data_IF_150026987517
#
_entry.id   IF_150026987517
#
_cell.length_a   1.000
_cell.length_b   1.000
_cell.length_c   1.000
_cell.angle_alpha   90.00
_cell.angle_beta   90.00
_cell.angle_gamma   90.00
#
_symmetry.space_group_name_H-M   'P 1'
#
loop_
_entity.id
_entity.type
_entity.pdbx_description
1 polymer ?
#
# COMPACT_ATOMS: atom_id res chain seq x y z
N UNK A 1 14.03 0.89 -18.98
CA UNK A 1 12.78 1.76 -19.60
C UNK A 1 13.09 3.40 -19.03
N UNK A 2 13.10 4.07 -19.80
CA UNK A 2 13.18 6.01 -19.87
C UNK A 2 12.06 6.39 -19.31
N UNK A 3 12.66 7.48 -18.37
CA UNK A 3 11.02 8.35 -17.84
C UNK A 3 10.39 9.00 -18.79
N UNK A 4 10.57 8.92 -20.13
CA UNK A 4 9.69 9.10 -21.24
C UNK A 4 8.32 8.63 -21.18
N UNK A 5 8.39 7.17 -21.37
CA UNK A 5 8.33 6.05 -21.35
C UNK A 5 7.04 5.31 -20.91
N UNK A 6 6.83 6.01 -19.14
CA UNK A 6 5.87 5.97 -18.61
C UNK A 6 4.34 7.04 -18.87
N UNK A 7 4.80 8.22 -19.30
CA UNK A 7 3.82 8.84 -20.20
C UNK A 7 2.80 8.44 -21.11
N UNK A 8 3.14 7.58 -22.28
CA UNK A 8 2.84 6.95 -23.30
C UNK A 8 1.80 5.65 -23.00
N UNK A 9 2.08 5.25 -21.59
CA UNK A 9 0.96 3.83 -21.70
C UNK A 9 -0.45 4.08 -21.56
N UNK A 10 -1.11 3.04 -22.27
CA UNK A 10 -2.47 3.20 -22.08
C UNK A 10 -2.85 2.59 -21.12
N UNK A 11 -3.92 3.31 -20.06
CA UNK A 11 -4.58 3.13 -18.61
C UNK A 11 -4.39 1.95 -18.70
N UNK A 12 -4.54 0.79 -19.45
CA UNK A 12 -4.65 -0.97 -18.71
C UNK A 12 -3.47 -1.51 -18.81
N UNK A 13 -2.54 -0.94 -19.84
CA UNK A 13 -1.18 -1.37 -19.38
C UNK A 13 -0.80 -0.20 -18.23
N UNK A 14 -0.70 0.88 -17.55
CA UNK A 14 -0.44 1.64 -17.29
C UNK A 14 -0.76 0.67 -15.27
N UNK A 15 -2.06 0.40 -15.07
CA UNK A 15 -3.00 -0.27 -13.91
C UNK A 15 -2.13 -1.70 -14.08
N UNK A 16 -1.68 -2.41 -14.99
CA UNK A 16 -0.86 -3.65 -15.22
C UNK A 16 0.04 -3.82 -14.20
N UNK A 17 1.08 -2.26 -14.78
CA UNK A 17 2.36 -2.00 -14.23
C UNK A 17 2.75 -1.59 -13.03
N UNK A 18 1.16 -0.63 -12.54
CA UNK A 18 0.81 -0.46 -11.40
C UNK A 18 1.09 -1.87 -10.58
N UNK A 19 -0.11 -2.46 -10.58
CA UNK A 19 0.23 -3.65 -9.77
C UNK A 19 1.21 -4.61 -9.59
N UNK A 20 1.97 -4.97 -10.37
CA UNK A 20 3.48 -5.71 -10.61
C UNK A 20 3.98 -4.65 -9.38
N UNK A 21 4.02 -3.47 -9.59
CA UNK A 21 5.08 -2.60 -9.05
C UNK A 21 5.29 -2.88 -7.55
N UNK A 22 3.20 -2.57 -6.99
CA UNK A 22 2.97 -3.02 -5.85
C UNK A 22 3.20 -4.52 -5.35
N UNK A 23 3.50 -5.41 -5.92
CA UNK A 23 3.61 -7.14 -5.47
C UNK A 23 5.13 -6.74 -5.52
N UNK A 24 5.97 -6.62 -5.97
CA UNK A 24 7.36 -6.16 -6.14
C UNK A 24 7.77 -5.51 -5.27
N UNK A 25 7.43 -4.46 -4.80
CA UNK A 25 7.15 -3.72 -3.18
C UNK A 25 7.09 -4.51 -1.87
N UNK A 26 6.06 -4.99 -1.62
CA UNK A 26 5.88 -5.67 -0.78
C UNK A 26 6.68 -7.07 -0.65
N UNK A 27 6.72 -7.60 -1.75
CA UNK A 27 8.12 -8.75 -1.79
C UNK A 27 9.64 -7.96 -0.99
N UNK A 28 9.98 -7.21 -1.90
CA UNK A 28 11.00 -6.34 -1.14
C UNK A 28 10.89 -5.98 0.33
N UNK A 29 10.08 -5.13 0.54
CA UNK A 29 9.77 -4.88 2.26
C UNK A 29 9.51 -5.98 2.85
N UNK A 30 9.20 -6.82 2.32
CA UNK A 30 9.10 -8.88 3.10
C UNK A 30 10.35 -8.93 3.50
N UNK A 31 11.44 -8.99 2.71
CA UNK A 31 12.87 -9.49 2.46
C UNK A 31 13.33 -8.83 3.40
N UNK A 32 13.14 -7.24 3.53
CA UNK A 32 13.86 -6.51 4.63
C UNK A 32 13.23 -5.72 5.89
N UNK A 33 12.36 -6.71 6.39
CA UNK A 33 11.86 -6.92 7.61
C UNK A 33 11.03 -6.08 7.46
N UNK A 34 10.37 -4.74 6.70
CA UNK A 34 10.01 -3.13 6.63
C UNK A 34 8.41 -3.17 6.55
N UNK A 35 7.87 -4.58 6.61
CA UNK A 35 6.54 -4.54 6.84
C UNK A 35 5.54 -4.77 8.06
N UNK A 36 4.83 -3.75 8.05
CA UNK A 36 3.76 -4.23 9.15
C UNK A 36 2.29 -4.47 8.50
N UNK A 37 1.48 -5.38 9.45
CA UNK A 37 0.38 -6.12 8.61
C UNK A 37 -0.69 -6.01 9.82
N UNK A 38 -1.73 -5.85 9.59
CA UNK A 38 -2.53 -5.64 10.78
C UNK A 38 -3.05 -4.51 11.08
N UNK A 39 -4.09 -3.78 11.19
CA UNK A 39 -4.93 -2.59 10.92
C UNK A 39 -4.25 -1.70 12.73
N UNK A 40 -4.40 -2.96 13.56
CA UNK A 40 -3.94 -2.29 15.01
C UNK A 40 -2.52 -1.78 15.22
N UNK A 41 -1.72 -2.76 14.29
CA UNK A 41 -0.15 -3.03 14.25
C UNK A 41 0.43 -1.55 13.35
N UNK A 42 -0.42 -1.59 12.26
CA UNK A 42 -0.15 -0.29 11.44
C UNK A 42 -0.62 1.58 12.39
N UNK A 43 -1.33 0.83 13.19
CA UNK A 43 -1.96 2.08 13.79
C UNK A 43 -0.81 2.50 14.94
N UNK A 44 -0.68 1.26 15.44
CA UNK A 44 0.64 1.83 16.63
C UNK A 44 1.77 2.13 16.07
N UNK A 45 2.40 1.88 14.79
CA UNK A 45 3.47 2.39 14.45
C UNK A 45 3.37 3.78 14.04
N UNK A 46 2.02 4.23 13.21
CA UNK A 46 1.76 5.30 12.83
C UNK A 46 1.96 6.59 13.93
N UNK A 47 1.46 5.43 15.18
CA UNK A 47 1.39 6.47 16.55
C UNK A 47 3.10 6.93 17.43
N UNK A 48 3.64 5.96 16.84
CA UNK A 48 5.34 5.87 17.90
C UNK A 48 6.19 6.71 16.98
N UNK A 49 5.81 6.84 15.19
CA UNK A 49 7.19 6.95 14.54
C UNK A 49 6.36 7.06 12.99
N UNK A 50 5.88 8.31 12.80
CA UNK A 50 5.44 8.33 11.61
C UNK A 50 5.95 8.53 10.72
N UNK A 51 7.05 9.41 11.06
CA UNK A 51 8.42 10.13 10.03
C UNK A 51 9.09 8.66 9.25
N UNK A 52 8.97 7.46 10.00
CA UNK A 52 9.29 5.82 9.16
C UNK A 52 8.40 5.75 8.26
N UNK A 53 6.89 5.94 8.21
CA UNK A 53 5.88 5.15 7.35
C UNK A 53 6.49 6.19 5.90
N UNK A 54 6.66 5.21 4.68
CA UNK A 54 6.51 5.70 3.44
C UNK A 54 5.20 5.41 3.08
N UNK A 55 4.64 4.20 2.94
CA UNK A 55 3.45 3.41 2.20
C UNK A 55 2.68 2.96 2.90
N UNK A 56 1.51 3.01 2.70
CA UNK A 56 0.40 2.52 3.43
C UNK A 56 -0.59 1.66 1.99
N UNK A 57 -1.30 0.41 2.28
CA UNK A 57 -2.18 -0.49 1.93
C UNK A 57 -3.14 -0.65 2.50
N UNK A 58 -4.38 -0.45 2.23
CA UNK A 58 -5.50 -1.03 2.61
C UNK A 58 -6.19 -2.16 1.92
N UNK A 59 -6.99 -3.02 2.13
CA UNK A 59 -7.49 -4.14 1.89
C UNK A 59 -8.83 -4.46 2.21
N UNK A 60 -9.98 -4.07 1.62
CA UNK A 60 -11.16 -4.23 1.49
C UNK A 60 -12.19 -5.35 0.94
N UNK A 61 -12.14 -6.17 1.50
CA UNK A 61 -13.40 -7.13 0.50
C UNK A 61 -14.56 -6.89 1.12
N UNK A 62 -15.29 -7.11 -0.39
CA UNK A 62 -17.22 -6.70 -0.11
C UNK A 62 -17.76 -6.95 1.50
N UNK A 63 -17.02 -8.57 2.10
CA UNK A 63 -17.92 -9.39 3.58
C UNK A 63 -17.45 -8.38 4.18
N UNK A 64 -16.58 -7.02 4.70
CA UNK A 64 -16.36 -6.37 5.37
C UNK A 64 -16.27 -4.78 5.07
N UNK A 65 -17.65 -4.27 4.40
CA UNK A 65 -18.02 -3.34 3.58
C UNK A 65 -19.50 -2.80 4.92
N UNK A 66 -19.61 -4.47 5.98
CA UNK A 66 -20.69 -3.88 6.94
C UNK A 66 -20.11 -3.71 8.28
N UNK A 67 -18.85 -4.07 8.40
CA UNK A 67 -17.96 -3.88 9.95
C UNK A 67 -17.65 -2.77 9.93
N UNK A 68 -18.32 -1.53 10.56
CA UNK A 68 -18.44 -0.68 11.40
C UNK A 68 -17.23 0.17 11.81
N UNK A 69 -16.61 -0.79 12.83
CA UNK A 69 -15.63 -0.71 13.36
C UNK A 69 -14.21 -0.63 12.55
N UNK A 70 -14.12 -1.66 11.16
CA UNK A 70 -13.25 -1.63 10.31
C UNK A 70 -13.03 -0.52 9.34
N UNK A 71 -14.39 -0.04 9.09
CA UNK A 71 -14.65 1.36 8.46
C UNK A 71 -14.33 2.39 8.91
N UNK A 72 -14.26 2.43 10.06
CA UNK A 72 -13.90 3.89 11.43
C UNK A 72 -12.34 3.32 11.14
N UNK A 73 -11.84 2.12 11.47
CA UNK A 73 -10.17 2.26 11.51
C UNK A 73 -9.78 2.75 10.03
N UNK A 74 -10.43 2.23 8.97
CA UNK A 74 -9.84 2.66 8.15
C UNK A 74 -9.49 4.32 7.19
N UNK A 75 -10.87 4.92 7.78
CA UNK A 75 -11.21 6.28 7.59
C UNK A 75 -10.14 7.34 9.08
N UNK A 76 -9.86 6.91 9.82
CA UNK A 76 -8.65 7.16 10.51
C UNK A 76 -7.50 7.08 10.18
N UNK A 77 -6.84 5.50 9.53
CA UNK A 77 -5.53 5.95 8.94
C UNK A 77 -5.99 6.34 7.80
N UNK A 78 -6.31 6.18 6.73
CA UNK A 78 -6.97 7.59 5.44
C UNK A 78 -6.33 8.99 5.78
N UNK A 79 -6.66 9.32 7.02
CA UNK A 79 -6.89 11.07 7.66
C UNK A 79 -5.47 11.11 8.29
N UNK A 80 -4.81 9.67 8.67
CA UNK A 80 -3.40 9.95 9.46
C UNK A 80 -2.39 10.12 8.01
N UNK A 81 -2.70 9.18 7.08
CA UNK A 81 -1.95 8.97 6.14
C UNK A 81 -1.87 10.69 5.24
N UNK A 82 -2.93 11.19 4.88
CA UNK A 82 -3.56 12.72 4.81
C UNK A 82 -2.80 13.38 5.21
N UNK A 83 -2.81 13.59 6.57
CA UNK A 83 -2.19 14.65 7.33
C UNK A 83 -0.80 14.66 6.93
N UNK A 84 -0.28 13.68 7.34
CA UNK A 84 1.55 13.47 7.36
C UNK A 84 1.81 12.82 6.14
N UNK A 85 1.36 12.97 4.80
CA UNK A 85 1.64 13.26 3.48
C UNK A 85 2.05 11.40 3.01
N UNK A 86 1.57 10.87 3.25
CA UNK A 86 1.72 9.52 3.92
C UNK A 86 1.20 9.13 2.18
N UNK A 87 1.92 8.27 0.95
CA UNK A 87 1.64 7.74 0.11
C UNK A 87 0.48 6.68 0.60
N UNK A 88 -0.62 6.34 -0.14
CA UNK A 88 -1.49 5.40 0.38
C UNK A 88 -2.69 5.38 -0.98
N UNK A 89 -2.83 3.52 -0.55
CA UNK A 89 -3.59 3.32 -2.20
C UNK A 89 -4.90 1.92 -1.22
N UNK A 90 -5.92 1.77 -2.03
CA UNK A 90 -6.90 0.64 -1.69
C UNK A 90 -6.51 -0.37 -2.28
N UNK A 91 -6.22 -1.64 -2.08
CA UNK A 91 -6.53 -2.86 -3.27
C UNK A 91 -8.15 -3.93 -2.96
N UNK A 92 -8.26 -4.63 -3.83
CA UNK A 92 -9.71 -5.33 -3.85
C UNK A 92 -9.76 -6.78 -3.64
N UNK A 93 -8.01 -7.39 -3.82
CA UNK A 93 -8.01 -8.64 -3.46
C UNK A 93 -6.92 -8.48 -2.13
N UNK A 94 -7.74 -8.96 -1.22
CA UNK A 94 -7.06 -9.20 0.11
C UNK A 94 -6.69 -10.47 0.55
N UNK A 95 -7.14 -11.59 -0.43
CA UNK A 95 -6.39 -12.91 -0.12
C UNK A 95 -4.94 -12.90 -1.02
N UNK A 96 -5.41 -12.09 -2.55
CA UNK A 96 -4.03 -12.43 -3.19
C UNK A 96 -2.95 -11.12 -2.47
N UNK A 97 -2.83 -9.92 -1.40
CA UNK A 97 -2.45 -9.20 -0.66
C UNK A 97 -1.84 -10.40 0.34
N UNK A 98 -2.76 -11.29 0.93
CA UNK A 98 -1.99 -11.89 2.19
C UNK A 98 -1.34 -13.03 1.82
N UNK A 99 -1.45 -14.17 0.60
CA UNK A 99 -0.60 -14.48 0.00
C UNK A 99 0.75 -13.72 -0.41
N UNK A 100 1.10 -12.53 -0.66
CA UNK A 100 2.46 -11.95 -1.10
C UNK A 100 2.83 -11.80 0.65
N UNK A 101 2.01 -11.04 1.67
CA UNK A 101 2.21 -11.00 2.47
C UNK A 101 2.72 -12.17 3.87
N UNK A 102 2.73 -13.20 3.09
CA UNK A 102 2.15 -14.40 4.01
C UNK A 102 3.13 -15.10 4.75
N UNK A 103 4.10 -14.50 5.37
CA UNK A 103 4.97 -15.13 6.59
C UNK A 103 4.66 -13.89 7.89
N UNK A 104 4.36 -13.03 7.73
CA UNK A 104 4.06 -11.85 8.42
C UNK A 104 2.99 -11.86 9.28
N UNK A 105 2.15 -12.21 8.62
CA UNK A 105 0.40 -12.41 8.90
C UNK A 105 0.10 -13.49 9.42
N UNK A 106 0.70 -13.48 11.01
CA UNK A 106 -0.23 -14.80 12.19
C UNK A 106 -1.18 -15.66 11.89
N UNK A 107 -2.10 -14.65 11.42
CA UNK A 107 -3.19 -15.28 11.32
C UNK A 107 -3.92 -14.36 9.97
N UNK A 108 -3.87 -15.24 8.52
CA UNK A 108 -4.74 -14.60 7.84
C UNK A 108 -5.98 -13.60 7.80
N UNK A 109 -6.50 -13.13 8.98
CA UNK A 109 -7.72 -13.08 9.07
C UNK A 109 -7.37 -10.92 9.46
N UNK A 110 -6.12 -10.68 9.44
CA UNK A 110 -6.19 -9.60 9.64
C UNK A 110 -5.28 -8.38 8.30
N UNK A 111 -5.08 -9.12 6.86
CA UNK A 111 -4.43 -8.44 6.42
C UNK A 111 -4.91 -7.13 5.86
N UNK A 112 -6.07 -6.85 6.63
CA UNK A 112 -6.71 -5.24 5.77
C UNK A 112 -5.97 -3.88 6.13
N UNK A 113 -4.97 -3.60 6.47
CA UNK A 113 -3.65 -2.89 6.41
C UNK A 113 -2.77 -3.42 6.48
N UNK A 114 -1.52 -2.87 5.17
CA UNK A 114 -0.27 -3.02 5.44
C UNK A 114 0.79 -1.84 5.03
N UNK A 115 1.41 -1.48 6.48
CA UNK A 115 2.56 -0.20 6.00
C UNK A 115 3.75 -0.98 5.97
N UNK A 116 4.45 0.15 4.86
CA UNK A 116 6.03 -0.34 4.43
C UNK A 116 6.56 0.82 5.18
N UNK A 117 7.30 0.76 5.71
CA UNK A 117 8.41 1.37 6.70
C UNK A 117 9.86 1.89 6.19
N UNK A 118 10.71 3.02 5.96
CA UNK A 118 11.61 3.18 5.28
C UNK A 118 12.37 2.20 6.84
N UNK A 119 13.67 1.59 6.67
CA UNK A 119 14.50 1.10 6.95
C UNK A 119 15.26 1.81 8.01
N UNK A 120 16.09 2.03 9.26
CA UNK A 120 16.65 2.82 10.08
C UNK A 120 17.67 3.01 9.48
N UNK A 121 18.54 2.45 8.67
CA UNK A 121 19.84 2.30 8.58
C UNK A 121 19.95 1.84 6.82
N UNK A 122 19.59 2.97 6.23
CA UNK A 122 19.41 3.44 4.62
C UNK A 122 18.71 3.80 4.21
N UNK A 123 18.27 4.14 3.17
CA UNK A 123 17.76 5.04 2.23
C UNK A 123 17.49 4.04 1.31
N UNK A 124 16.52 3.00 1.74
CA UNK A 124 15.94 1.55 0.93
C UNK A 124 15.32 2.73 -0.01
N UNK A 125 16.03 2.68 -1.40
CA UNK A 125 15.23 3.43 -2.96
C UNK A 125 15.20 2.21 -3.54
N UNK A 126 13.76 1.50 -3.54
CA UNK A 126 13.10 0.71 -4.15
C UNK A 126 12.52 1.87 -5.66
N UNK A 127 12.54 1.43 -6.92
CA UNK A 127 12.79 2.17 -8.06
C UNK A 127 10.85 1.83 -8.16
N UNK A 128 10.60 0.77 -7.68
CA UNK A 128 9.24 0.17 -7.91
C UNK A 128 8.20 0.78 -6.74
N UNK A 129 8.64 1.69 -5.61
CA UNK A 129 8.12 2.25 -4.66
C UNK A 129 7.93 3.69 -5.10
N UNK A 130 9.00 4.19 -5.40
CA UNK A 130 8.79 5.33 -6.20
C UNK A 130 8.04 5.78 -7.11
N UNK A 131 7.74 4.65 -8.50
CA UNK A 131 7.00 4.40 -8.96
C UNK A 131 4.99 4.55 -8.23
N UNK A 132 4.69 4.01 -7.34
CA UNK A 132 3.70 4.08 -6.68
C UNK A 132 3.61 5.50 -6.16
N UNK A 133 4.46 5.81 -5.52
CA UNK A 133 4.47 7.29 -5.08
C UNK A 133 3.93 8.21 -6.11
N UNK A 134 4.10 8.50 -7.88
CA UNK A 134 4.02 9.25 -8.60
C UNK A 134 2.41 8.63 -9.07
N UNK A 135 2.16 7.43 -8.42
CA UNK A 135 1.37 6.95 -9.20
C UNK A 135 0.03 7.38 -8.28
N UNK A 136 0.26 7.78 -6.84
CA UNK A 136 -0.19 8.26 -6.03
C UNK A 136 -0.47 9.84 -6.38
N UNK A 137 0.80 10.58 -6.38
CA UNK A 137 0.86 11.90 -7.36
C UNK A 137 -0.01 12.17 -7.70
N UNK A 138 0.13 11.40 -9.00
CA UNK A 138 -1.13 11.68 -10.33
C UNK A 138 -2.57 11.70 -10.11
N UNK A 139 -2.77 10.54 -9.18
CA UNK A 139 -4.38 9.91 -8.38
C UNK A 139 -4.75 11.55 -7.91
N UNK A 140 -3.94 11.91 -6.88
CA UNK A 140 -4.29 12.72 -6.00
C UNK A 140 -4.77 14.53 -7.28
N UNK A 141 -4.10 14.63 -8.20
CA UNK A 141 -4.17 15.67 -9.67
C UNK A 141 -5.14 15.55 -10.26
N UNK A 142 -6.02 14.19 -9.78
CA UNK A 142 -7.51 13.82 -10.35
C UNK A 142 -8.45 14.07 -9.32
N UNK A 143 -8.21 13.92 -8.35
CA UNK A 143 -9.13 14.24 -7.47
C UNK A 143 -9.52 12.77 -6.70
N UNK A 144 -8.52 12.08 -7.08
CA UNK A 144 -8.15 10.41 -6.80
C UNK A 144 -7.79 10.37 -5.39
N UNK A 145 -7.98 10.55 -4.27
CA UNK A 145 -7.03 10.65 -3.17
C UNK A 145 -6.57 9.23 -2.43
N UNK A 146 -7.21 8.10 -2.89
CA UNK A 146 -7.08 6.99 -1.91
C UNK A 146 -7.06 5.97 -3.62
N UNK A 147 -6.24 5.60 -4.31
CA UNK A 147 -6.44 5.18 -5.63
C UNK A 147 -6.48 3.79 -5.44
N UNK A 148 -6.92 2.73 -6.50
CA UNK A 148 -7.27 1.66 -6.27
C UNK A 148 -5.90 0.96 -7.63
N UNK A 149 -5.21 -0.30 -6.57
CA UNK A 149 -4.97 -0.91 -7.59
C UNK A 149 -4.65 -2.29 -7.38
N UNK A 150 -5.41 -3.30 -8.49
CA UNK A 150 -5.68 -4.36 -8.45
C UNK A 150 -3.96 -4.95 -8.43
N UNK A 151 -4.11 -5.98 -7.86
CA UNK A 151 -2.68 -6.96 -7.87
C UNK A 151 -2.61 -8.26 -9.05
N UNK A 152 -1.36 -8.38 -9.84
CA UNK A 152 -1.43 -9.38 -10.84
C UNK A 152 -2.37 -10.77 -10.32
N UNK A 153 -2.94 -11.55 -10.97
CA UNK A 153 -3.26 -12.57 -10.84
C UNK A 153 -1.28 -13.48 -11.14
N UNK A 154 -2.01 -14.95 -10.40
CA UNK A 154 -0.77 -16.07 -10.85
C UNK A 154 -0.67 -16.47 -12.13
#
# INVERSE_FOLDING_TARGET
>A
MTFEEVLIQKPAERAQCTGAALEEVLESAKDNDSLTVGVYECAKVMNLDPDSVSFCVLAVDEEFECDIALQIHFTLIQSFCFDNDISIVRVSDMQRLAEIVGDKAGQLEDAHCVLITNPAEGSWEDPALEKLHLFCEESRRLNDWVPEISLPGR
#
